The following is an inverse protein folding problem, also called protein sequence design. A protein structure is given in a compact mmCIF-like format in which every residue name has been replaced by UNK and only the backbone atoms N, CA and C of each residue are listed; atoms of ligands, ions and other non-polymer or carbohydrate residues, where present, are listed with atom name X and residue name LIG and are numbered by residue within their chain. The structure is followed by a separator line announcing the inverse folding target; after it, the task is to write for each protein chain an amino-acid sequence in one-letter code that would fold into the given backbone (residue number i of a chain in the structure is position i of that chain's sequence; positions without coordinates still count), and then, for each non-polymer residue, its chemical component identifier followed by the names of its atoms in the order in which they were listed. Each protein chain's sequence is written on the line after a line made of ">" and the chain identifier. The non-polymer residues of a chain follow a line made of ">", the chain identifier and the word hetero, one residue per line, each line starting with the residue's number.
data_IF_819472643127
#
_entry.id   IF_819472643127
#
_cell.length_a   1.000
_cell.length_b   1.000
_cell.length_c   1.000
_cell.angle_alpha   90.00
_cell.angle_beta   90.00
_cell.angle_gamma   90.00
#
_symmetry.space_group_name_H-M   'P 1'
#
loop_
_entity.id
_entity.type
_entity.pdbx_description
1 polymer ?
#
# COMPACT_ATOMS: atom_id res chain seq x y z
N UNK A 1 7.86 -3.42 -46.01
CA UNK A 1 7.74 -4.50 -45.49
C UNK A 1 8.33 -4.41 -44.14
N UNK A 2 7.82 -4.96 -42.87
CA UNK A 2 8.36 -4.77 -41.89
C UNK A 2 9.35 -5.69 -41.56
N UNK A 3 10.43 -5.05 -41.24
CA UNK A 3 11.68 -6.26 -40.68
C UNK A 3 11.40 -6.84 -39.27
N UNK A 4 11.13 -8.31 -39.66
CA UNK A 4 11.03 -8.76 -37.97
C UNK A 4 12.31 -9.04 -37.34
N UNK A 5 12.36 -8.68 -35.94
CA UNK A 5 13.52 -8.28 -34.89
C UNK A 5 13.62 -9.82 -34.79
N UNK A 6 14.46 -10.78 -34.81
CA UNK A 6 14.98 -12.39 -34.46
C UNK A 6 15.83 -12.36 -33.54
N UNK A 7 15.20 -12.08 -32.29
CA UNK A 7 15.39 -11.99 -30.59
C UNK A 7 16.35 -13.76 -31.27
N UNK A 8 17.33 -13.78 -30.65
CA UNK A 8 18.39 -14.74 -30.32
C UNK A 8 17.95 -15.66 -29.11
N UNK A 9 17.59 -16.81 -29.37
CA UNK A 9 16.87 -17.96 -28.25
C UNK A 9 17.60 -17.83 -26.96
N UNK A 10 18.96 -17.08 -26.57
CA UNK A 10 19.76 -16.45 -25.74
C UNK A 10 19.16 -15.28 -25.15
N UNK A 11 19.18 -14.62 -25.70
CA UNK A 11 18.44 -13.48 -25.32
C UNK A 11 17.56 -13.41 -24.78
N UNK A 12 15.78 -14.33 -25.39
CA UNK A 12 14.99 -14.43 -24.82
C UNK A 12 14.93 -14.91 -23.52
N UNK A 13 16.17 -16.00 -23.48
CA UNK A 13 15.94 -16.57 -22.22
C UNK A 13 16.55 -15.86 -20.82
N UNK A 14 17.49 -15.19 -21.26
CA UNK A 14 17.98 -14.13 -20.14
C UNK A 14 17.14 -13.17 -19.81
N UNK A 15 15.87 -12.64 -21.02
CA UNK A 15 15.04 -11.68 -20.45
C UNK A 15 14.06 -12.15 -19.54
N UNK A 16 13.23 -13.87 -20.09
CA UNK A 16 12.78 -14.43 -18.85
C UNK A 16 13.38 -14.98 -17.47
N UNK A 17 14.68 -14.93 -17.32
CA UNK A 17 15.20 -14.85 -16.64
C UNK A 17 15.45 -13.29 -15.71
N UNK A 18 15.88 -12.54 -16.34
CA UNK A 18 15.62 -11.10 -15.35
C UNK A 18 14.48 -10.70 -14.80
N UNK A 19 13.13 -11.07 -15.40
CA UNK A 19 11.84 -10.82 -15.26
C UNK A 19 11.77 -12.05 -13.74
N UNK A 20 12.30 -12.72 -13.77
CA UNK A 20 11.91 -14.02 -12.56
C UNK A 20 12.71 -13.53 -11.29
N UNK A 21 13.49 -13.32 -11.88
CA UNK A 21 14.37 -12.48 -10.62
C UNK A 21 14.12 -11.15 -10.24
N UNK A 22 13.13 -10.66 -10.94
CA UNK A 22 12.79 -9.20 -10.75
C UNK A 22 11.52 -9.49 -9.41
N UNK A 23 10.61 -10.31 -9.74
CA UNK A 23 9.61 -10.67 -9.48
C UNK A 23 10.01 -11.38 -7.55
N UNK A 24 10.58 -12.25 -7.95
CA UNK A 24 11.06 -12.96 -6.88
C UNK A 24 11.63 -11.51 -5.86
N UNK A 25 12.64 -10.63 -6.22
CA UNK A 25 13.30 -9.90 -5.44
C UNK A 25 12.52 -8.68 -5.23
N UNK A 26 11.12 -8.04 -5.33
CA UNK A 26 10.17 -7.30 -4.69
C UNK A 26 9.06 -8.47 -4.03
N UNK A 27 8.84 -9.76 -4.57
CA UNK A 27 8.13 -10.23 -3.58
C UNK A 27 8.52 -10.77 -1.96
N UNK A 28 9.89 -11.28 -2.30
CA UNK A 28 10.95 -11.22 -0.98
C UNK A 28 11.08 -9.64 -0.40
N UNK A 29 11.31 -8.47 -0.92
CA UNK A 29 11.40 -7.76 0.27
C UNK A 29 10.13 -7.01 0.54
N UNK A 30 9.20 -7.22 -0.35
CA UNK A 30 7.56 -7.00 0.51
C UNK A 30 7.17 -7.95 1.61
N UNK A 31 7.40 -9.72 0.99
CA UNK A 31 7.20 -10.51 2.36
C UNK A 31 8.01 -9.95 3.48
N UNK A 32 9.38 -9.80 3.61
CA UNK A 32 10.58 -9.42 4.68
C UNK A 32 10.17 -8.10 5.17
N UNK A 33 9.21 -7.13 4.40
CA UNK A 33 9.04 -5.77 5.05
C UNK A 33 10.11 -4.79 5.11
N UNK A 34 11.12 -5.29 3.73
CA UNK A 34 12.18 -4.04 3.74
C UNK A 34 11.95 -2.78 3.65
N UNK A 35 11.82 -1.46 4.60
CA UNK A 35 11.84 -0.14 4.32
C UNK A 35 12.33 0.60 3.80
N UNK A 36 13.72 0.38 3.36
CA UNK A 36 14.23 0.98 2.63
C UNK A 36 13.91 0.59 0.97
N UNK A 37 13.49 -0.87 1.09
CA UNK A 37 12.92 -0.93 -0.95
C UNK A 37 11.60 -0.12 -0.88
N UNK A 38 10.97 0.21 0.24
CA UNK A 38 9.30 0.88 0.35
C UNK A 38 10.08 2.78 -0.02
N UNK A 39 10.98 3.09 0.50
CA UNK A 39 11.52 4.62 0.77
C UNK A 39 12.12 4.81 -0.47
N UNK A 40 13.03 4.22 -1.10
CA UNK A 40 14.06 4.27 -2.06
C UNK A 40 13.58 4.07 -3.35
N UNK A 41 12.56 2.79 -3.76
CA UNK A 41 12.38 2.22 -5.14
C UNK A 41 10.96 2.36 -5.20
N UNK A 42 9.93 2.18 -4.20
CA UNK A 42 8.44 1.70 -4.83
C UNK A 42 8.01 3.38 -4.11
N UNK A 43 7.75 4.01 -3.18
CA UNK A 43 7.27 5.06 -3.05
C UNK A 43 7.89 6.32 -4.23
N UNK A 44 9.13 6.57 -4.72
CA UNK A 44 9.24 7.44 -5.72
C UNK A 44 8.90 6.89 -7.01
N UNK A 45 8.63 5.59 -7.29
CA UNK A 45 8.15 5.13 -8.45
C UNK A 45 6.47 5.18 -8.30
N UNK A 46 6.02 5.30 -7.12
CA UNK A 46 4.43 5.25 -6.97
C UNK A 46 4.19 6.39 -7.38
N UNK A 47 4.73 7.99 -7.51
CA UNK A 47 4.45 9.24 -7.37
C UNK A 47 4.30 9.49 -8.43
N UNK A 48 4.57 9.05 -9.28
CA UNK A 48 4.34 8.89 -11.38
C UNK A 48 3.22 8.59 -11.61
N UNK A 49 2.44 8.31 -10.54
CA UNK A 49 1.22 7.15 -10.60
C UNK A 49 0.32 8.23 -10.08
N UNK A 50 -1.64 8.66 -10.46
CA UNK A 50 -2.16 8.94 -10.09
C UNK A 50 -2.44 8.54 -8.60
N UNK A 51 -2.92 9.49 -8.02
CA UNK A 51 -2.94 9.43 -6.07
C UNK A 51 -3.76 8.30 -6.11
N UNK A 52 -5.07 8.51 -6.41
CA UNK A 52 -6.25 7.76 -6.13
C UNK A 52 -6.07 6.57 -6.84
N UNK A 53 -5.56 6.51 -8.20
CA UNK A 53 -5.22 5.02 -8.76
C UNK A 53 -4.38 4.53 -7.65
N UNK A 54 -3.04 4.76 -7.31
CA UNK A 54 -2.41 4.05 -6.28
C UNK A 54 -3.41 3.53 -5.14
N UNK A 55 -3.77 4.60 -4.64
CA UNK A 55 -4.37 4.29 -3.39
C UNK A 55 -5.41 3.08 -3.30
N UNK A 56 -6.31 3.21 -4.46
CA UNK A 56 -7.08 1.73 -4.92
C UNK A 56 -6.56 0.79 -5.07
N UNK A 57 -5.06 0.74 -5.73
CA UNK A 57 -3.86 -0.54 -5.53
C UNK A 57 -3.60 -0.92 -4.51
N UNK A 58 -3.39 0.37 -3.56
CA UNK A 58 -2.93 -0.29 -2.16
C UNK A 58 -4.19 -0.88 -1.73
N UNK A 59 -5.18 -0.72 -1.49
CA UNK A 59 -6.27 -1.42 -0.77
C UNK A 59 -6.59 -2.81 -1.58
N UNK A 60 -6.46 -2.85 -2.80
CA UNK A 60 -6.48 -4.24 -3.32
C UNK A 60 -5.36 -5.20 -2.49
N UNK A 61 -4.33 -4.61 -2.88
CA UNK A 61 -3.26 -5.41 -2.59
C UNK A 61 -3.41 -5.84 -0.77
N UNK A 62 -3.53 -5.08 -0.19
CA UNK A 62 -4.14 -5.27 1.34
C UNK A 62 -4.87 -6.50 1.49
N UNK A 63 -6.25 -6.36 0.81
CA UNK A 63 -7.22 -7.33 0.44
C UNK A 63 -6.94 -8.10 0.17
N UNK A 64 -5.99 -8.62 -0.68
CA UNK A 64 -5.34 -9.71 -1.24
C UNK A 64 -4.17 -10.24 -0.23
N UNK A 65 -3.74 -9.61 1.02
CA UNK A 65 -2.93 -9.52 1.93
C UNK A 65 -1.05 -9.86 1.21
N UNK A 66 -1.10 -9.39 0.24
CA UNK A 66 0.20 -8.85 -0.66
C UNK A 66 0.67 -7.61 0.05
N UNK A 67 0.92 -7.71 1.51
CA UNK A 67 1.54 -6.56 2.27
C UNK A 67 2.52 -6.84 3.00
N UNK A 68 3.06 -6.17 3.90
CA UNK A 68 4.37 -6.58 4.50
C UNK A 68 4.01 -6.75 6.07
N UNK A 69 4.26 -7.90 6.52
CA UNK A 69 3.78 -8.84 7.62
C UNK A 69 4.77 -8.11 8.43
N UNK A 70 4.38 -7.06 9.74
CA UNK A 70 4.99 -6.73 11.07
C UNK A 70 5.10 -8.15 12.22
N UNK A 71 6.62 -8.31 12.34
CA UNK A 71 7.31 -9.43 13.28
C UNK A 71 7.29 -9.21 14.29
N UNK A 72 7.88 -7.94 14.60
CA UNK A 72 8.08 -7.67 15.81
C UNK A 72 7.02 -7.69 16.71
N UNK A 73 6.81 -8.48 18.08
CA UNK A 73 6.63 -7.70 19.35
C UNK A 73 6.09 -6.74 19.81
N UNK A 74 5.15 -6.21 20.09
CA UNK A 74 5.14 -4.51 20.42
C UNK A 74 5.80 -4.95 22.18
N UNK A 75 6.23 -3.48 22.48
CA UNK A 75 7.36 -3.57 24.02
C UNK A 75 5.53 -3.75 24.60
N UNK A 76 5.65 -4.22 25.73
CA UNK A 76 4.78 -3.83 27.14
C UNK A 76 4.76 -2.67 27.27
N UNK A 77 5.45 -1.48 27.28
CA UNK A 77 5.18 -0.07 27.38
C UNK A 77 4.48 0.75 26.60
N UNK A 78 4.54 -0.05 25.24
CA UNK A 78 3.15 1.08 24.57
C UNK A 78 1.82 0.69 24.85
N UNK A 79 1.42 -0.29 25.76
CA UNK A 79 0.52 -0.85 25.42
C UNK A 79 -0.79 0.41 26.18
N UNK A 80 -1.85 0.71 25.79
CA UNK A 80 -2.17 1.62 26.23
C UNK A 80 -3.94 1.33 25.96
N UNK A 81 -4.92 2.03 27.54
CA UNK A 81 -5.96 1.98 27.36
C UNK A 81 -6.82 2.79 27.53
N UNK A 82 -7.99 2.94 26.13
CA UNK A 82 -8.76 3.86 25.82
C UNK A 82 -10.19 3.18 25.98
N UNK A 83 -10.95 4.10 26.88
CA UNK A 83 -12.59 3.44 26.83
C UNK A 83 -13.10 1.93 26.92
N UNK A 84 -11.75 1.58 28.11
CA UNK A 84 -11.82 0.02 28.55
C UNK A 84 -11.42 -0.64 27.44
N UNK A 85 -10.87 -0.46 25.81
CA UNK A 85 -10.21 -1.34 24.99
C UNK A 85 -8.64 -1.46 25.29
N UNK A 86 -8.15 -2.57 25.39
CA UNK A 86 -6.68 -2.58 25.31
C UNK A 86 -6.13 -2.33 23.46
N UNK A 87 -5.07 -1.66 23.45
CA UNK A 87 -4.22 -1.54 22.21
C UNK A 87 -2.68 -1.86 22.96
N UNK A 88 -2.32 -2.73 21.95
CA UNK A 88 -0.84 -3.24 22.01
C UNK A 88 -0.07 -2.51 21.80
N UNK A 89 -0.44 -1.02 20.41
CA UNK A 89 0.28 0.22 20.76
C UNK A 89 -0.86 0.88 20.68
N UNK A 90 0.07 2.85 20.88
CA UNK A 90 -1.02 3.96 20.39
C UNK A 90 -1.26 3.98 19.16
N UNK A 91 -0.31 3.27 18.39
CA UNK A 91 -0.34 3.73 16.88
C UNK A 91 -1.26 3.20 16.24
N UNK A 92 -2.18 4.14 15.47
CA UNK A 92 -3.66 3.71 14.68
C UNK A 92 -3.64 4.53 12.80
N UNK A 93 -4.03 3.31 12.29
CA UNK A 93 -4.55 3.79 10.96
C UNK A 93 -5.51 4.86 10.89
N UNK A 94 -5.96 5.73 10.58
CA UNK A 94 -6.55 7.08 10.36
C UNK A 94 -7.83 6.56 9.20
N UNK A 95 -8.97 7.19 9.58
CA UNK A 95 -10.25 7.13 8.69
C UNK A 95 -10.08 7.63 7.62
N UNK A 96 -10.38 7.29 6.46
CA UNK A 96 -10.63 7.75 4.78
C UNK A 96 -9.37 6.78 3.99
N UNK A 97 -8.64 6.22 5.03
CA UNK A 97 -7.81 4.89 4.17
C UNK A 97 -8.64 4.02 4.12
N UNK A 98 -9.12 2.80 4.57
CA UNK A 98 -10.20 1.72 4.04
C UNK A 98 -11.66 1.97 4.61
N UNK A 99 -12.48 2.98 3.04
CA UNK A 99 -13.89 3.74 3.48
C UNK A 99 -15.06 2.64 3.55
N UNK A 100 -14.52 1.18 3.24
CA UNK A 100 -15.63 0.56 2.26
C UNK A 100 -14.89 -1.16 3.60
N UNK A 101 -14.08 -0.89 4.74
CA UNK A 101 -13.99 -2.41 5.15
C UNK A 101 -13.29 -2.96 4.11
N UNK A 102 -12.60 -3.16 2.66
CA UNK A 102 -12.09 -3.97 1.88
C UNK A 102 -11.02 -5.06 2.42
N UNK A 103 -10.27 -4.34 3.10
CA UNK A 103 -8.98 -4.70 3.28
C UNK A 103 -8.26 -5.06 4.52
N UNK A 104 -9.58 -4.98 6.08
CA UNK A 104 -8.80 -4.92 7.53
C UNK A 104 -8.41 -5.97 7.74
N UNK A 105 -8.31 -7.36 7.15
CA UNK A 105 -7.89 -8.29 7.49
C UNK A 105 -5.94 -8.54 6.88
N UNK A 106 -5.76 -7.42 6.10
CA UNK A 106 -4.37 -7.28 5.38
C UNK A 106 -4.27 -5.94 6.18
N UNK A 107 -4.68 -5.01 6.27
CA UNK A 107 -4.25 -3.93 7.41
C UNK A 107 -3.61 -4.01 8.61
N UNK A 108 -4.49 -4.98 9.24
CA UNK A 108 -3.69 -5.45 10.82
C UNK A 108 -2.82 -6.40 10.55
N UNK A 109 -2.03 -6.64 9.67
CA UNK A 109 -0.70 -7.23 9.30
C UNK A 109 0.02 -6.49 9.50
N UNK A 110 -0.04 -5.16 9.28
CA UNK A 110 1.15 -3.72 9.25
C UNK A 110 1.95 -3.20 10.93
N UNK A 111 0.81 -3.75 11.96
CA UNK A 111 1.25 -4.14 13.08
C UNK A 111 0.62 -2.60 13.96
N UNK A 112 -0.25 -1.98 13.40
CA UNK A 112 -1.46 -1.13 13.73
C UNK A 112 -1.91 -1.53 15.22
N UNK A 113 -1.74 -0.84 16.46
CA UNK A 113 -2.69 -1.35 17.65
C UNK A 113 -4.59 -0.96 16.89
N UNK A 114 -4.62 -0.29 16.28
CA UNK A 114 -5.86 -0.24 15.99
C UNK A 114 -6.45 0.63 14.12
N UNK A 115 -7.35 0.41 13.80
CA UNK A 115 -7.81 0.56 12.68
C UNK A 115 -9.13 1.54 12.79
N UNK A 116 -9.34 2.63 11.89
CA UNK A 116 -10.25 3.31 11.81
C UNK A 116 -10.97 3.45 10.91
N UNK A 117 -12.41 2.54 9.70
CA UNK A 117 -12.68 2.20 8.71
C UNK A 117 -13.92 3.40 8.62
N UNK A 118 -13.92 3.93 6.93
CA UNK A 118 -15.23 4.90 6.83
C UNK A 118 -14.60 6.20 6.02
N UNK A 119 -14.57 7.37 5.99
CA UNK A 119 -16.23 7.60 6.75
C UNK A 119 -17.08 7.02 5.52
N UNK A 120 -17.90 6.38 6.33
CA UNK A 120 -19.13 5.53 5.88
C UNK A 120 -20.47 6.44 5.47
N UNK A 121 -21.86 6.74 4.82
CA UNK A 121 -22.62 7.30 4.96
C UNK A 121 -23.75 6.56 4.32
N UNK A 122 -24.72 6.80 5.24
CA UNK A 122 -26.37 5.79 5.32
C UNK A 122 -26.50 5.33 3.51
N UNK A 123 -26.33 6.42 2.62
CA UNK A 123 -26.30 5.93 1.20
C UNK A 123 -25.41 5.70 0.34
N UNK A 124 -24.97 5.08 -0.81
CA UNK A 124 -24.06 5.12 -1.69
C UNK A 124 -23.50 6.70 -1.82
N UNK A 125 -22.58 7.05 -2.38
CA UNK A 125 -22.29 8.37 -2.78
C UNK A 125 -20.57 8.18 -3.55
N UNK A 126 -21.11 9.09 -4.59
CA UNK A 126 -19.98 8.98 -5.86
C UNK A 126 -18.37 9.83 -5.34
N UNK A 127 -19.00 10.95 -4.23
CA UNK A 127 -17.93 11.83 -3.96
C UNK A 127 -17.62 12.78 -5.53
N UNK A 128 -16.96 14.08 -4.95
CA UNK A 128 -16.48 14.76 -5.63
C UNK A 128 -16.09 14.04 -7.13
N UNK A 129 -16.15 15.10 -8.18
CA UNK A 129 -15.76 14.72 -9.50
C UNK A 129 -13.79 14.76 -9.41
N UNK A 130 -13.14 13.80 -10.45
CA UNK A 130 -12.11 14.12 -10.13
C UNK A 130 -10.95 14.88 -11.51
N UNK A 131 -9.86 14.98 -11.29
CA UNK A 131 -8.97 14.93 -9.77
C UNK A 131 -9.61 15.16 -8.52
N UNK A 132 -9.32 14.62 -7.56
CA UNK A 132 -9.88 15.48 -5.83
C UNK A 132 -8.75 14.63 -4.91
N UNK A 133 -7.64 14.15 -5.10
CA UNK A 133 -6.17 13.83 -4.49
C UNK A 133 -5.23 14.33 -5.18
N UNK A 134 -4.48 14.98 -4.16
CA UNK A 134 -2.52 15.80 -4.81
C UNK A 134 -1.94 15.59 -3.75
N UNK A 135 -1.05 15.16 -4.09
CA UNK A 135 0.60 14.98 -3.36
C UNK A 135 1.36 16.37 -3.57
N UNK A 136 1.56 16.60 -2.41
CA UNK A 136 2.84 17.75 -2.08
C UNK A 136 3.65 17.22 -2.20
N UNK A 137 4.90 16.77 -2.78
CA UNK A 137 5.67 15.90 -2.43
C UNK A 137 6.66 16.74 -1.57
N UNK A 138 6.96 17.47 -2.02
CA UNK A 138 8.09 18.48 -0.96
C UNK A 138 7.61 18.87 0.57
N UNK A 139 6.42 19.06 0.58
CA UNK A 139 5.97 19.25 1.79
C UNK A 139 5.16 18.38 2.82
N UNK A 140 5.54 17.35 2.23
CA UNK A 140 5.03 15.59 2.61
C UNK A 140 3.61 15.88 3.16
N UNK A 141 2.52 16.55 2.27
CA UNK A 141 1.15 16.20 2.52
C UNK A 141 0.76 15.89 1.34
N UNK A 142 -0.89 15.33 1.73
CA UNK A 142 -1.68 15.51 0.70
C UNK A 142 -2.92 16.41 0.83
N UNK A 143 -3.35 16.93 0.05
CA UNK A 143 -4.57 18.05 -0.45
C UNK A 143 -5.94 16.75 -0.87
N UNK A 144 -6.95 16.15 -0.06
CA UNK A 144 -7.94 16.00 -0.84
C UNK A 144 -9.16 16.76 -0.80
N UNK A 145 -10.54 16.54 -1.73
CA UNK A 145 -11.71 16.79 -1.79
C UNK A 145 -12.55 15.70 -2.20
N UNK A 146 -12.50 14.63 -1.57
CA UNK A 146 -13.62 13.66 -1.36
C UNK A 146 -15.09 13.59 -1.53
N UNK A 147 -15.55 13.99 -0.57
CA UNK A 147 -16.58 14.57 -0.34
C UNK A 147 -17.43 15.42 -0.70
#
# INVERSE_FOLDING_TARGET
>A
MVPRIIISPRLRSAFKACIAGGFVFVGANIYFGSERFYEDIIMPTLRFIDPETVHRLSIQMAKHGFVPRMKSIDDPILHTTVWNHEFKNPIGLAAGFDKNGEAIDGLTKFGFGFIEIGTITPKPQPGNEKPRVFRLTEDRAVINRLA
#
